data_IF_183916935932
#
_entry.id   IF_183916935932
#
_cell.length_a   1.000
_cell.length_b   1.000
_cell.length_c   1.000
_cell.angle_alpha   90.00
_cell.angle_beta   90.00
_cell.angle_gamma   90.00
#
_symmetry.space_group_name_H-M   'P 1'
#
loop_
_entity.id
_entity.type
_entity.pdbx_description
1 polymer ?
#
# COMPACT_ATOMS: atom_id res chain seq x y z
N UNK A 1 9.29 8.66 -10.16
CA UNK A 1 10.07 8.66 -9.06
C UNK A 1 11.13 9.30 -9.37
N UNK A 2 11.80 9.60 -8.91
CA UNK A 2 13.53 9.97 -8.67
C UNK A 2 14.31 9.19 -8.16
N UNK A 3 15.23 9.27 -8.40
CA UNK A 3 16.98 8.27 -7.35
C UNK A 3 17.28 9.54 -6.74
N UNK A 4 16.76 10.16 -5.69
CA UNK A 4 17.10 11.29 -5.29
C UNK A 4 17.62 11.70 -3.41
N UNK A 5 17.04 10.27 -2.64
CA UNK A 5 17.24 9.69 -1.24
C UNK A 5 16.44 10.39 -0.59
N UNK A 6 15.15 10.73 -1.51
CA UNK A 6 13.95 10.61 -0.73
C UNK A 6 13.33 9.11 -0.29
N UNK A 7 11.73 9.19 0.41
CA UNK A 7 11.47 8.16 0.92
C UNK A 7 10.60 7.79 0.12
N UNK A 8 10.69 6.17 -0.02
CA UNK A 8 9.64 5.55 -0.76
C UNK A 8 8.71 4.93 -0.20
N UNK A 9 7.76 4.58 -0.27
CA UNK A 9 6.23 3.76 0.71
C UNK A 9 6.05 2.67 -0.26
N UNK A 10 6.48 1.46 0.47
CA UNK A 10 5.77 -0.03 -0.10
C UNK A 10 4.61 -0.70 1.06
N UNK A 11 3.48 -0.06 1.13
CA UNK A 11 2.17 -0.56 1.56
C UNK A 11 1.57 -1.90 1.15
N UNK A 12 1.86 -2.65 1.92
CA UNK A 12 1.36 -4.02 1.72
C UNK A 12 2.20 -4.85 1.29
N UNK A 13 3.39 -5.11 1.72
CA UNK A 13 4.81 -5.14 0.77
C UNK A 13 4.88 -6.67 0.49
N UNK A 14 3.97 -7.68 1.32
CA UNK A 14 3.58 -9.00 1.19
C UNK A 14 5.07 -9.86 1.29
N UNK A 15 5.87 -10.37 0.50
CA UNK A 15 6.87 -11.49 0.51
C UNK A 15 8.11 -10.17 0.42
N UNK A 16 7.94 -9.23 -0.29
CA UNK A 16 9.46 -7.85 -0.95
C UNK A 16 9.49 -8.16 -2.44
N UNK A 17 8.57 -8.76 -3.09
CA UNK A 17 9.31 -8.75 -4.23
C UNK A 17 9.38 -7.32 -4.99
N UNK A 18 8.20 -6.46 -4.47
CA UNK A 18 7.99 -5.08 -5.20
C UNK A 18 9.21 -4.18 -4.50
N UNK A 19 8.99 -4.54 -3.10
CA UNK A 19 10.28 -3.52 -2.66
C UNK A 19 11.97 -3.85 -3.01
N UNK A 20 11.82 -5.14 -3.31
CA UNK A 20 13.25 -5.61 -3.80
C UNK A 20 13.34 -4.76 -5.64
N UNK A 21 12.12 -4.68 -6.10
CA UNK A 21 12.63 -4.03 -7.73
C UNK A 21 12.18 -2.54 -7.37
N UNK A 22 11.80 -1.62 -6.16
CA UNK A 22 12.14 -0.61 -5.89
C UNK A 22 13.48 -0.50 -5.21
N UNK A 23 13.63 -0.86 -4.62
CA UNK A 23 15.02 -0.92 -3.84
C UNK A 23 16.27 -1.00 -4.99
N UNK A 24 16.41 -1.75 -5.89
CA UNK A 24 16.92 -2.06 -6.75
C UNK A 24 17.13 -0.60 -8.51
N UNK A 25 15.81 -0.17 -8.24
CA UNK A 25 15.73 0.72 -8.97
C UNK A 25 16.24 2.16 -8.45
N UNK A 26 15.81 2.69 -7.29
CA UNK A 26 16.18 3.78 -6.95
C UNK A 26 17.08 3.80 -5.72
N UNK A 27 18.17 3.14 -5.57
CA UNK A 27 19.40 2.85 -4.52
C UNK A 27 19.59 3.66 -3.67
N UNK A 28 19.32 4.84 -3.90
CA UNK A 28 20.00 6.04 -3.03
C UNK A 28 18.51 6.69 -2.27
N UNK A 29 17.21 5.67 -2.78
CA UNK A 29 16.19 6.24 -1.96
C UNK A 29 15.98 5.32 -0.48
N UNK A 30 15.54 5.51 0.50
CA UNK A 30 14.57 4.87 0.97
C UNK A 30 13.75 4.08 0.96
N UNK A 31 13.66 3.21 1.16
CA UNK A 31 12.43 2.08 0.05
C UNK A 31 11.99 1.91 2.09
N UNK A 32 10.63 2.46 2.45
CA UNK A 32 9.72 1.69 3.95
C UNK A 32 8.97 0.57 3.51
N UNK A 33 8.94 -0.58 3.81
CA UNK A 33 7.99 -1.57 3.37
C UNK A 33 7.50 -2.01 4.93
N UNK A 34 5.94 -1.76 4.52
CA UNK A 34 4.98 -2.07 5.51
C UNK A 34 4.62 -3.45 5.30
N UNK A 35 4.09 -4.31 6.37
CA UNK A 35 4.13 -5.80 6.23
C UNK A 35 3.63 -6.39 7.37
N UNK A 36 2.40 -6.49 7.72
CA UNK A 36 1.56 -7.08 9.05
C UNK A 36 1.37 -8.54 8.87
N UNK A 37 1.75 -9.50 8.57
CA UNK A 37 1.28 -11.20 8.23
C UNK A 37 3.01 -11.68 8.63
N UNK A 38 3.14 -11.96 9.71
CA UNK A 38 3.90 -12.73 10.37
C UNK A 38 4.51 -13.95 9.17
N UNK A 39 3.79 -14.68 8.07
CA UNK A 39 4.31 -15.76 7.29
C UNK A 39 5.55 -14.82 6.09
N UNK A 40 4.45 -13.89 5.86
CA UNK A 40 5.39 -13.39 4.84
C UNK A 40 6.32 -12.38 5.36
N UNK A 41 6.11 -11.90 6.67
CA UNK A 41 7.53 -11.04 7.11
C UNK A 41 9.15 -12.00 6.74
N UNK A 42 8.56 -13.41 7.33
CA UNK A 42 9.57 -13.97 7.92
C UNK A 42 10.45 -14.38 5.97
N UNK A 43 9.52 -14.42 4.89
CA UNK A 43 9.83 -14.57 3.78
C UNK A 43 10.34 -13.15 2.82
N UNK A 44 9.78 -12.14 3.61
CA UNK A 44 10.62 -10.78 3.17
C UNK A 44 11.71 -10.95 3.60
N UNK A 45 12.05 -11.03 5.06
CA UNK A 45 13.31 -10.85 5.30
C UNK A 45 14.22 -11.96 4.89
N UNK A 46 14.34 -12.61 4.25
CA UNK A 46 14.61 -13.84 3.60
C UNK A 46 15.24 -13.33 2.24
N UNK A 47 14.60 -13.43 1.38
CA UNK A 47 14.63 -12.49 0.14
C UNK A 47 15.11 -10.98 0.43
N UNK A 48 14.77 -10.13 1.15
CA UNK A 48 16.28 -8.79 1.35
C UNK A 48 17.49 -9.27 1.42
N UNK A 49 17.86 -10.70 2.54
CA UNK A 49 18.97 -11.07 2.44
C UNK A 49 19.69 -11.44 1.49
N UNK A 50 18.99 -12.03 0.47
CA UNK A 50 19.40 -13.11 -0.18
C UNK A 50 19.89 -12.10 -1.46
N UNK A 51 18.97 -10.97 -1.97
CA UNK A 51 19.44 -9.90 -2.78
C UNK A 51 20.77 -8.83 -2.26
N UNK A 52 20.80 -9.17 -1.04
CA UNK A 52 21.87 -8.27 -0.40
C UNK A 52 21.11 -6.74 -0.24
N UNK A 53 19.86 -5.99 -0.22
CA UNK A 53 19.23 -4.84 -0.33
C UNK A 53 19.58 -4.23 1.31
N UNK A 54 20.26 -3.21 0.92
CA UNK A 54 20.32 -2.40 2.02
C UNK A 54 20.05 -0.84 2.56
N UNK A 55 18.69 -0.38 1.36
CA UNK A 55 17.78 0.64 1.24
C UNK A 55 17.04 0.55 1.60
N UNK A 56 16.25 -0.35 2.55
CA UNK A 56 15.19 -0.93 3.20
C UNK A 56 14.90 -0.96 4.58
N UNK A 57 14.06 -0.52 4.77
CA UNK A 57 13.31 -0.14 6.44
C UNK A 57 11.79 -0.99 6.61
N UNK A 58 12.01 -1.65 7.66
CA UNK A 58 10.85 -2.53 7.92
C UNK A 58 10.29 -2.39 8.53
N UNK A 59 8.61 -2.51 8.50
CA UNK A 59 7.68 -1.87 9.64
C UNK A 59 6.71 -3.49 9.74
N UNK A 60 6.59 -4.06 10.95
CA UNK A 60 5.90 -5.09 11.21
C UNK A 60 4.48 -4.64 11.45
N UNK A 61 3.41 -4.04 11.22
CA UNK A 61 2.51 -4.16 11.32
C UNK A 61 1.78 -3.39 10.41
N UNK A 62 0.23 -3.24 10.21
CA UNK A 62 -1.26 -2.58 9.46
C UNK A 62 -1.02 -1.24 9.67
N UNK A 63 -1.42 -0.55 8.19
CA UNK A 63 -2.20 1.02 8.56
C UNK A 63 -3.22 1.05 8.55
N UNK A 64 -4.07 1.89 8.73
CA UNK A 64 -4.79 2.81 9.27
C UNK A 64 -5.54 3.64 9.64
N UNK A 65 -6.30 4.52 9.47
CA UNK A 65 -6.15 6.23 10.00
C UNK A 65 -6.51 6.17 11.53
N UNK A 66 -6.39 5.13 12.73
CA UNK A 66 -5.90 5.40 13.50
C UNK A 66 -5.09 4.15 14.13
N UNK A 67 -4.32 4.90 15.12
CA UNK A 67 -2.60 4.06 15.75
C UNK A 67 -3.66 3.13 16.54
N UNK A 68 -3.41 2.00 17.29
CA UNK A 68 -3.84 0.73 17.92
C UNK A 68 -3.42 -0.76 17.60
N UNK A 69 -4.37 -1.74 17.80
CA UNK A 69 -4.35 -3.50 17.04
C UNK A 69 -5.46 -3.39 16.30
N UNK A 70 -5.19 -3.94 15.40
CA UNK A 70 -6.14 -4.25 14.28
C UNK A 70 -6.51 -5.94 14.44
N UNK A 71 -7.47 -6.28 14.02
CA UNK A 71 -7.89 -8.05 13.26
C UNK A 71 -7.57 -8.35 12.20
N UNK A 72 -6.66 -8.82 11.69
CA UNK A 72 -6.04 -9.20 10.20
C UNK A 72 -7.03 -10.36 9.68
N UNK A 73 -7.64 -10.95 8.86
CA UNK A 73 -8.05 -11.83 8.45
C UNK A 73 -7.12 -13.10 7.26
N UNK A 74 -6.42 -13.95 7.22
CA UNK A 74 -5.39 -14.77 6.42
C UNK A 74 -6.72 -15.54 6.12
N UNK A 75 -7.39 -15.34 4.84
CA UNK A 75 -8.52 -16.82 4.35
C UNK A 75 -7.72 -17.56 4.41
N UNK A 76 -8.37 -18.98 3.99
CA UNK A 76 -8.67 -20.47 4.17
C UNK A 76 -9.94 -20.67 3.06
N UNK A 77 -8.98 -21.42 1.94
CA UNK A 77 -10.20 -22.14 0.88
C UNK A 77 -9.35 -23.57 1.02
N UNK A 78 -10.72 -24.61 1.71
CA UNK A 78 -10.14 -25.68 1.10
C UNK A 78 -8.73 -26.43 1.86
N UNK A 79 -8.62 -25.14 3.46
CA UNK A 79 -7.33 -25.68 4.03
C UNK A 79 -6.25 -25.49 3.76
N UNK A 80 -6.19 -24.51 2.61
CA UNK A 80 -4.56 -23.95 1.88
C UNK A 80 -4.93 -22.06 2.62
N UNK A 81 -3.98 -22.02 2.77
CA UNK A 81 -4.01 -20.26 3.62
C UNK A 81 -3.50 -19.40 2.26
N UNK A 82 -4.58 -18.60 2.01
CA UNK A 82 -4.84 -17.32 0.56
C UNK A 82 -3.65 -16.16 1.11
N UNK A 83 -2.48 -16.36 1.46
CA UNK A 83 -1.79 -14.98 1.99
C UNK A 83 -1.64 -14.06 1.05
N UNK A 84 -1.88 -14.32 0.30
CA UNK A 84 -1.97 -12.66 -0.85
C UNK A 84 -3.39 -12.11 -0.75
N UNK A 85 -4.05 -12.75 -0.07
CA UNK A 85 -5.62 -12.09 0.24
C UNK A 85 -5.94 -11.91 1.74
N UNK A 86 -4.45 -11.56 2.46
CA UNK A 86 -4.86 -11.03 3.94
C UNK A 86 -5.29 -10.01 4.13
N UNK A 87 -6.09 -9.50 4.42
CA UNK A 87 -6.65 -7.82 5.13
C UNK A 87 -7.02 -7.25 6.61
N UNK A 88 -7.61 -6.36 6.89
CA UNK A 88 -7.66 -5.57 7.94
C UNK A 88 -8.91 -6.37 8.21
N UNK A 89 -9.80 -7.15 9.14
CA UNK A 89 -11.16 -7.04 9.70
C UNK A 89 -11.90 -6.07 9.84
N UNK A 90 -13.07 -5.87 8.63
CA UNK A 90 -13.70 -4.42 8.90
C UNK A 90 -15.19 -4.83 8.30
N UNK A 91 -15.76 -3.93 8.59
CA UNK A 91 -17.54 -4.20 7.89
C UNK A 91 -17.41 -3.84 6.78
N UNK A 92 -16.50 -2.87 6.57
CA UNK A 92 -16.87 -2.49 5.11
C UNK A 92 -15.91 -3.85 3.82
N UNK A 93 -15.49 -4.62 4.74
CA UNK A 93 -14.62 -5.71 3.64
C UNK A 93 -15.78 -7.05 4.24
N UNK A 94 -16.54 -7.18 3.08
CA UNK A 94 -17.57 -8.66 3.23
C UNK A 94 -16.69 -9.93 2.59
N UNK A 95 -16.03 -9.38 1.62
CA UNK A 95 -15.41 -10.78 1.08
C UNK A 95 -13.99 -11.10 1.94
N UNK A 96 -13.71 -12.74 1.41
CA UNK A 96 -12.74 -14.03 2.10
C UNK A 96 -12.58 -13.23 3.13
N UNK A 97 -14.03 -13.55 4.20
CA UNK A 97 -13.59 -13.57 5.50
C UNK A 97 -13.91 -14.62 6.81
N UNK A 98 -14.26 -15.74 5.72
CA UNK A 98 -13.79 -16.74 7.22
C UNK A 98 -12.10 -17.32 6.16
N UNK A 99 -11.43 -17.64 7.40
CA UNK A 99 -9.97 -17.63 7.76
C UNK A 99 -9.39 -17.66 9.10
N UNK A 100 -8.29 -17.38 9.55
CA UNK A 100 -7.49 -17.28 10.43
C UNK A 100 -7.13 -15.59 10.86
N UNK A 101 -7.77 -15.25 12.39
CA UNK A 101 -7.75 -14.24 12.74
C UNK A 101 -5.94 -13.89 13.29
N UNK A 102 -5.69 -12.62 13.42
CA UNK A 102 -4.21 -11.98 13.57
C UNK A 102 -4.33 -11.15 13.86
N UNK A 103 -3.91 -11.05 15.31
CA UNK A 103 -3.81 -9.60 16.06
C UNK A 103 -2.67 -8.62 15.63
N UNK A 104 -2.83 -7.63 15.24
CA UNK A 104 -1.25 -6.88 14.72
C UNK A 104 -1.30 -5.17 15.27
N UNK A 105 -0.16 -5.00 15.02
CA UNK A 105 -0.24 -3.40 16.02
C UNK A 105 -0.71 -2.72 14.72
N UNK A 106 -1.19 -1.65 14.74
CA UNK A 106 -1.65 -0.63 13.72
C UNK A 106 -1.21 1.11 13.92
N UNK A 107 -0.65 1.52 12.89
CA UNK A 107 -0.16 3.11 13.21
C UNK A 107 -1.15 3.82 11.63
N UNK A 108 -0.53 5.00 11.94
CA UNK A 108 -1.10 6.03 10.49
C UNK A 108 0.33 6.11 9.63
N UNK A 109 -0.06 7.00 8.44
CA UNK A 109 1.57 7.03 7.83
C UNK A 109 1.72 8.55 8.34
N UNK A 110 0.64 9.33 9.00
CA UNK A 110 1.22 10.60 9.77
C UNK A 110 2.00 10.61 10.77
N UNK A 111 1.53 9.63 11.46
CA UNK A 111 2.84 9.37 12.49
C UNK A 111 4.16 8.67 12.26
N UNK A 112 4.25 7.88 11.56
CA UNK A 112 5.35 7.24 11.28
C UNK A 112 6.04 7.86 10.41
N UNK A 113 5.49 8.68 9.13
CA UNK A 113 6.06 9.46 7.93
C UNK A 113 6.61 11.18 8.38
N UNK A 114 5.63 11.65 9.17
CA UNK A 114 5.51 12.97 9.10
C UNK A 114 6.74 14.00 9.15
N UNK A 115 7.94 13.15 9.66
CA UNK A 115 9.39 14.05 9.34
C UNK A 115 10.23 13.65 7.82
N UNK A 116 9.32 12.60 7.21
CA UNK A 116 10.29 11.86 5.75
C UNK A 116 9.37 13.35 4.75
N UNK A 117 10.69 13.17 3.38
CA UNK A 117 10.34 13.46 2.32
C UNK A 117 9.95 12.21 1.75
N UNK A 118 8.64 12.25 1.46
CA UNK A 118 7.92 10.97 0.50
C UNK A 118 7.42 11.63 -0.69
N UNK A 119 8.24 10.81 -1.56
CA UNK A 119 7.79 11.01 -2.88
C UNK A 119 7.26 10.16 -3.46
N UNK A 120 6.93 8.66 -3.15
CA UNK A 120 6.07 7.68 -3.83
C UNK A 120 5.17 7.22 -3.15
N UNK A 121 4.28 6.38 -3.18
CA UNK A 121 3.55 5.37 -2.63
C UNK A 121 3.06 4.15 -3.70
N UNK A 122 3.64 3.16 -3.06
CA UNK A 122 2.72 1.85 -3.67
C UNK A 122 1.73 1.28 -2.87
N UNK A 123 0.66 1.61 -2.63
CA UNK A 123 -0.19 0.75 -1.54
C UNK A 123 -1.16 -0.68 -2.28
N UNK A 124 -1.24 -1.73 -1.52
CA UNK A 124 -2.39 -2.85 -1.93
C UNK A 124 -2.27 -3.91 -0.33
N UNK A 125 -3.63 -3.12 -0.45
CA UNK A 125 -3.60 -3.90 1.17
C UNK A 125 -5.49 -4.40 1.13
N UNK A 126 -5.32 -4.74 0.15
CA UNK A 126 -6.64 -5.52 -0.07
C UNK A 126 -7.79 -5.27 0.65
N UNK A 127 -8.80 -3.98 -0.01
CA UNK A 127 -9.73 -3.53 -0.02
C UNK A 127 -9.49 -2.16 1.37
N UNK A 128 -8.20 -1.68 1.82
CA UNK A 128 -8.18 -0.84 2.87
C UNK A 128 -7.68 0.30 3.20
N UNK A 129 -7.38 0.27 1.59
CA UNK A 129 -6.76 1.60 0.97
C UNK A 129 -7.11 2.81 1.62
N UNK A 130 -8.78 3.19 1.55
CA UNK A 130 -9.29 4.16 2.38
C UNK A 130 -8.88 5.09 3.70
N UNK A 131 -8.91 3.65 4.39
CA UNK A 131 -8.04 3.85 5.58
C UNK A 131 -7.07 4.45 6.45
N UNK A 132 -6.02 4.01 4.86
CA UNK A 132 -5.00 4.26 5.14
C UNK A 132 -4.21 5.56 4.22
N UNK A 133 -5.13 5.59 3.31
CA UNK A 133 -5.08 7.36 2.86
C UNK A 133 -5.73 8.34 4.29
N UNK A 134 -7.04 8.32 4.53
CA UNK A 134 -7.39 8.90 5.59
C UNK A 134 -6.42 9.31 6.77
N UNK A 135 -5.56 8.15 7.23
CA UNK A 135 -4.47 8.52 8.57
C UNK A 135 -3.42 8.83 7.76
N UNK A 136 -3.19 9.33 6.57
CA UNK A 136 -2.02 10.12 6.08
C UNK A 136 -2.42 11.37 4.96
N UNK A 137 -3.55 11.83 5.72
CA UNK A 137 -3.96 12.82 4.74
C UNK A 137 -2.90 14.01 5.30
N UNK A 138 -2.35 14.72 6.26
CA UNK A 138 -1.39 15.51 6.21
C UNK A 138 -0.50 15.20 5.75
N UNK A 139 0.46 13.91 5.50
CA UNK A 139 1.79 13.71 4.97
C UNK A 139 1.47 14.11 2.91
N UNK A 140 0.05 13.32 2.40
CA UNK A 140 -0.30 13.63 1.11
C UNK A 140 -0.45 15.07 0.93
N UNK A 141 -0.92 16.20 1.49
CA UNK A 141 -0.90 17.15 1.44
C UNK A 141 0.67 17.91 1.59
N UNK A 142 1.47 17.57 2.18
CA UNK A 142 2.80 18.32 2.40
C UNK A 142 3.86 17.52 1.54
N UNK A 143 3.46 16.24 1.34
CA UNK A 143 4.69 15.73 0.39
C UNK A 143 4.27 16.01 -1.15
N UNK A 144 2.62 15.82 -1.52
CA UNK A 144 2.13 15.47 -2.86
C UNK A 144 3.15 14.17 -3.53
N UNK A 145 3.07 13.04 -3.04
CA UNK A 145 3.67 11.79 -3.68
C UNK A 145 2.54 11.13 -4.66
N UNK A 146 3.37 10.70 -5.40
CA UNK A 146 3.07 9.77 -6.44
C UNK A 146 2.24 8.86 -5.91
N UNK A 147 0.68 8.73 -6.21
CA UNK A 147 0.63 7.28 -5.65
C UNK A 147 0.25 6.18 -6.24
N UNK A 148 0.51 5.01 -6.30
CA UNK A 148 -0.01 3.48 -7.16
C UNK A 148 -0.55 3.14 -6.24
N UNK A 149 -1.37 2.35 -6.61
CA UNK A 149 -2.31 1.57 -5.96
C UNK A 149 -3.40 0.83 -6.75
N UNK A 150 -3.71 -0.59 -6.14
CA UNK A 150 -4.61 -1.47 -6.40
C UNK A 150 -6.23 -0.80 -5.97
N UNK A 151 -7.12 -1.09 -6.82
CA UNK A 151 -8.25 -0.25 -5.97
C UNK A 151 -9.97 -1.48 -6.64
N UNK A 152 -10.37 -2.01 -5.73
CA UNK A 152 -11.24 -3.34 -6.45
C UNK A 152 -12.65 -2.37 -6.77
N UNK A 153 -13.41 -2.79 -7.56
CA UNK A 153 -14.39 -2.48 -8.27
C UNK A 153 -15.68 -2.11 -6.78
N UNK A 154 -15.45 -1.01 -6.12
CA UNK A 154 -16.67 -0.73 -5.01
C UNK A 154 -16.71 0.33 -3.74
N UNK A 155 -17.00 0.50 -3.10
CA UNK A 155 -17.32 1.56 -2.51
C UNK A 155 -16.22 2.20 -2.13
N UNK A 156 -15.00 1.24 -1.62
CA UNK A 156 -13.90 2.10 -1.05
C UNK A 156 -13.30 2.39 -2.40
N UNK A 157 -13.24 2.16 -3.45
CA UNK A 157 -12.93 2.93 -4.48
C UNK A 157 -12.81 4.44 -4.90
N UNK A 158 -14.71 4.24 -4.65
CA UNK A 158 -15.47 5.45 -4.93
C UNK A 158 -14.66 6.42 -3.75
N UNK A 159 -14.67 6.26 -2.38
CA UNK A 159 -14.31 6.86 -1.58
C UNK A 159 -12.73 7.31 -1.72
N UNK A 160 -11.34 6.56 -2.06
CA UNK A 160 -10.10 6.65 -2.51
C UNK A 160 -10.28 7.94 -3.63
N UNK A 161 -10.80 7.50 -4.88
CA UNK A 161 -11.16 8.53 -5.80
C UNK A 161 -11.44 10.40 -5.62
N UNK A 162 -12.61 10.10 -4.08
CA UNK A 162 -13.18 11.46 -3.68
C UNK A 162 -12.24 12.08 -3.07
N UNK A 163 -11.66 11.22 -2.24
CA UNK A 163 -10.32 11.63 -1.06
C UNK A 163 -9.26 12.27 -2.17
N UNK A 164 -8.42 11.89 -2.93
CA UNK A 164 -7.38 11.95 -4.03
C UNK A 164 -7.87 13.04 -4.31
N UNK A 165 -8.99 13.49 -4.81
CA UNK A 165 -9.44 14.18 -5.87
C UNK A 165 -10.02 15.67 -5.21
N UNK A 166 -10.10 15.46 -4.03
CA UNK A 166 -10.29 16.66 -2.71
C UNK A 166 -8.68 17.17 -2.53
N UNK A 167 -8.20 16.65 -2.75
CA UNK A 167 -6.00 16.58 -2.52
C UNK A 167 -5.65 17.14 -3.52
N UNK A 168 -6.39 17.16 -5.08
CA UNK A 168 -5.81 17.92 -6.10
C UNK A 168 -5.21 17.15 -7.24
N UNK A 169 -5.30 15.41 -7.00
CA UNK A 169 -4.82 14.32 -7.28
C UNK A 169 -5.72 14.57 -8.55
N UNK A 170 -5.10 14.15 -9.95
CA UNK A 170 -5.71 13.49 -11.17
C UNK A 170 -5.37 12.05 -11.04
N UNK A 171 -6.09 11.42 -11.67
CA UNK A 171 -6.43 9.70 -11.87
C UNK A 171 -6.12 9.07 -12.94
N UNK A 172 -5.03 8.32 -13.42
CA UNK A 172 -4.56 7.69 -14.70
C UNK A 172 -4.63 6.55 -14.42
N UNK A 173 -4.26 5.34 -15.78
CA UNK A 173 -3.99 3.89 -15.54
C UNK A 173 -2.91 4.26 -16.31
N UNK A 174 -2.17 2.60 -16.90
CA UNK A 174 -1.57 2.68 -17.93
C UNK A 174 -1.82 1.75 -19.27
N UNK A 175 -1.75 2.31 -19.71
CA UNK A 175 -1.86 1.71 -21.06
C UNK A 175 -1.04 1.84 -22.24
N UNK A 176 -0.86 0.61 -22.84
CA UNK A 176 0.62 0.45 -23.91
C UNK A 176 2.05 1.23 -23.38
N UNK A 177 2.18 1.13 -21.82
CA UNK A 177 3.42 1.68 -21.32
C UNK A 177 3.25 3.41 -21.21
N UNK A 178 1.79 3.87 -21.54
CA UNK A 178 1.97 5.42 -21.68
C UNK A 178 0.95 5.24 -20.12
N UNK A 179 0.71 6.51 -19.53
CA UNK A 179 0.18 7.21 -18.25
C UNK A 179 -1.41 8.12 -19.59
N UNK A 180 -2.46 7.33 -19.16
CA UNK A 180 -3.42 7.49 -19.87
C UNK A 180 -4.71 8.10 -18.51
N UNK A 181 -4.95 9.37 -18.60
CA UNK A 181 -6.55 9.97 -17.57
C UNK A 181 -7.25 8.91 -17.60
N UNK A 182 -7.30 8.91 -16.32
CA UNK A 182 -8.54 7.35 -16.27
C UNK A 182 -9.89 8.09 -16.70
N UNK A 183 -10.83 6.90 -17.08
CA UNK A 183 -12.56 7.45 -18.04
C UNK A 183 -13.06 6.42 -17.27
N UNK A 184 -13.95 6.29 -16.50
CA UNK A 184 -14.72 4.81 -16.40
C UNK A 184 -15.44 3.99 -16.91
N UNK A 185 -15.75 5.10 -18.19
CA UNK A 185 -16.38 4.65 -19.20
C UNK A 185 -16.04 3.37 -20.41
N UNK A 186 -14.62 3.97 -20.31
CA UNK A 186 -13.77 3.02 -21.37
C UNK A 186 -12.69 2.30 -20.53
N UNK A 187 -12.56 2.36 -19.41
CA UNK A 187 -11.17 1.94 -18.87
C UNK A 187 -11.68 0.60 -17.50
N UNK A 188 -11.22 -0.31 -17.35
CA UNK A 188 -12.04 -1.29 -16.70
C UNK A 188 -10.29 -2.27 -16.34
N UNK A 189 -10.14 -0.95 -15.10
CA UNK A 189 -9.01 -1.37 -14.72
C UNK A 189 -8.56 -1.47 -12.93
N UNK A 190 -7.86 -1.91 -12.36
CA UNK A 190 -7.69 -2.59 -10.87
C UNK A 190 -6.57 -1.70 -10.32
N UNK A 191 -5.80 -1.27 -10.93
CA UNK A 191 -4.41 -0.87 -10.94
C UNK A 191 -4.57 0.93 -11.48
N UNK A 192 -4.35 2.25 -10.17
CA UNK A 192 -3.96 3.35 -10.30
C UNK A 192 -3.09 4.09 -10.45
N UNK A 193 -2.72 5.13 -10.99
CA UNK A 193 -1.69 6.06 -10.48
C UNK A 193 -2.39 7.72 -10.19
N UNK A 194 -1.68 8.45 -9.04
CA UNK A 194 -2.84 9.45 -8.84
C UNK A 194 -1.36 10.38 -8.85
N UNK A 195 -1.37 11.80 -9.47
CA UNK A 195 -0.77 12.59 -9.28
C UNK A 195 -1.13 13.98 -9.21
N UNK A 196 -0.65 14.63 -8.39
CA UNK A 196 -0.74 15.89 -8.11
C UNK A 196 -0.41 16.31 -9.12
N UNK A 197 -1.53 17.45 -8.96
CA UNK A 197 -1.93 19.13 -9.99
C UNK A 197 -0.63 19.92 -9.37
#
# INVERSE_FOLDING_TARGET
MKDDGSTVLDIGANIGIMTVHLAQKLPTCNIQAIEPMPDNIVVFKRIINKYSISNVVFHELALGENSGTVKMILPTKSGAKMQGLSHVKHESITEWNEGLEIETPMDTLDNLFKNKKVQGIKMDVENFEYFVLKGGEELIKKNRPIIYTELWDNENRQKCFSFLQDLGYATYVVIDDKHVPFNPAEHQMQNFIFIAN
#
